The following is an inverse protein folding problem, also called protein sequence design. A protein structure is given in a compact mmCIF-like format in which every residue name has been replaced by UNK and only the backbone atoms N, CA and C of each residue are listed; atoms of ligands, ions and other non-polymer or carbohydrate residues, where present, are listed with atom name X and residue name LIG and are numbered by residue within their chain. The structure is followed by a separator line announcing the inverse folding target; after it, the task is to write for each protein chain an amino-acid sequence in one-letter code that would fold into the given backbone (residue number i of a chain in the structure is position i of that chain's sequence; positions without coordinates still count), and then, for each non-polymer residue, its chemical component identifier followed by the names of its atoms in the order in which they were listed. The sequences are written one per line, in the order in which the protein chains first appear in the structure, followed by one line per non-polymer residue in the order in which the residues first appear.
data_IF_550649022489
#
_entry.id   IF_550649022489
#
_cell.length_a   1.000
_cell.length_b   1.000
_cell.length_c   1.000
_cell.angle_alpha   90.00
_cell.angle_beta   90.00
_cell.angle_gamma   90.00
#
_symmetry.space_group_name_H-M   'P 1'
#
loop_
_entity.id
_entity.type
_entity.pdbx_description
1 polymer ?
#
# COMPACT_ATOMS: atom_id res chain seq x y z
N UNK A 1 2.90 -1.86 -24.45
CA UNK A 1 3.66 -1.00 -23.73
C UNK A 1 5.29 -2.08 -23.44
N UNK A 2 6.18 -1.82 -23.58
CA UNK A 2 7.77 -2.55 -23.33
C UNK A 2 8.26 -1.86 -22.58
N UNK A 3 9.35 -2.40 -21.81
CA UNK A 3 10.23 -1.56 -20.86
C UNK A 3 9.85 -1.28 -20.10
N UNK A 4 8.68 -1.54 -18.99
CA UNK A 4 8.16 -1.05 -18.64
C UNK A 4 8.52 -1.65 -17.28
N UNK A 5 8.84 -0.40 -16.13
CA UNK A 5 9.42 -0.95 -14.51
C UNK A 5 8.63 -0.17 -13.76
N UNK A 6 8.10 -0.68 -12.99
CA UNK A 6 7.92 0.15 -11.65
C UNK A 6 7.92 -0.69 -10.04
N UNK A 7 8.05 0.36 -8.69
CA UNK A 7 8.52 -0.21 -7.98
C UNK A 7 7.15 0.15 -6.90
N UNK A 8 6.95 -0.56 -5.85
CA UNK A 8 5.84 0.21 -4.81
C UNK A 8 7.06 -0.09 -3.69
N UNK A 9 7.21 1.37 -2.76
CA UNK A 9 7.64 1.58 -1.99
C UNK A 9 6.71 1.49 -0.33
N UNK A 10 7.28 0.82 0.90
CA UNK A 10 6.31 1.35 1.92
C UNK A 10 7.32 2.02 2.34
N UNK A 11 7.10 3.65 3.07
CA UNK A 11 8.22 4.45 3.77
C UNK A 11 7.90 4.80 5.03
N UNK A 12 8.66 5.13 5.89
CA UNK A 12 8.34 5.62 7.15
C UNK A 12 9.63 6.83 7.30
N UNK A 13 9.95 7.88 7.10
CA UNK A 13 10.36 9.07 7.67
C UNK A 13 10.76 9.53 8.98
N UNK A 14 11.06 9.61 9.13
CA UNK A 14 11.27 10.10 11.11
C UNK A 14 12.41 10.95 11.39
N UNK A 15 11.23 12.53 11.20
CA UNK A 15 12.00 13.63 11.12
C UNK A 15 12.63 14.18 12.96
N UNK A 16 13.66 14.69 13.03
CA UNK A 16 14.10 15.10 14.55
C UNK A 16 14.79 16.70 14.46
N UNK A 17 14.30 17.32 15.20
CA UNK A 17 14.55 18.74 15.02
C UNK A 17 15.79 18.96 16.18
N UNK A 18 17.01 19.09 15.89
CA UNK A 18 17.88 19.06 17.19
C UNK A 18 18.39 20.43 17.69
N UNK A 19 17.25 21.38 17.42
CA UNK A 19 17.05 22.38 18.49
C UNK A 19 15.97 22.60 19.25
N UNK A 20 14.86 21.88 18.69
CA UNK A 20 13.72 21.80 19.63
C UNK A 20 14.21 21.80 21.22
N UNK A 21 15.07 21.27 21.55
CA UNK A 21 15.62 21.66 23.17
C UNK A 21 16.21 23.02 23.46
N UNK A 22 16.20 24.10 22.82
CA UNK A 22 16.58 25.01 22.83
C UNK A 22 15.94 26.52 23.19
N UNK A 23 14.44 25.88 23.38
CA UNK A 23 13.65 26.90 23.88
C UNK A 23 13.05 26.66 25.46
N UNK A 24 13.09 26.96 26.18
CA UNK A 24 12.95 27.32 27.82
C UNK A 24 12.04 26.64 28.20
N UNK A 25 11.65 24.81 28.20
CA UNK A 25 10.51 24.21 28.17
C UNK A 25 11.36 22.91 28.71
N UNK A 26 12.03 22.92 30.07
CA UNK A 26 13.03 22.07 30.57
C UNK A 26 12.22 20.62 30.73
N UNK A 27 11.24 20.10 30.26
CA UNK A 27 10.63 19.23 30.86
C UNK A 27 9.66 17.73 29.31
N UNK A 28 10.45 18.13 28.02
CA UNK A 28 10.35 17.00 27.01
C UNK A 28 10.66 16.82 25.84
N UNK A 29 11.69 16.44 25.48
CA UNK A 29 12.44 15.78 24.32
C UNK A 29 10.56 15.94 23.35
N UNK A 30 10.62 16.88 22.60
CA UNK A 30 9.53 16.85 21.58
C UNK A 30 9.74 15.12 20.48
N UNK A 31 8.34 14.89 20.67
CA UNK A 31 8.31 12.98 20.11
C UNK A 31 8.72 13.43 18.52
N UNK A 32 9.73 13.10 17.81
CA UNK A 32 9.73 12.83 16.23
C UNK A 32 8.74 12.78 15.63
N UNK A 33 8.77 14.07 14.57
CA UNK A 33 7.93 13.49 13.52
C UNK A 33 7.72 12.46 12.52
N UNK A 34 6.98 12.27 12.66
CA UNK A 34 6.70 10.81 11.65
C UNK A 34 5.88 10.70 10.25
N UNK A 35 6.29 10.49 9.29
CA UNK A 35 5.46 10.29 8.37
C UNK A 35 5.68 9.32 7.26
N UNK A 36 4.55 8.79 7.53
CA UNK A 36 4.24 7.61 6.46
C UNK A 36 3.60 7.70 5.08
N UNK A 37 4.13 6.55 4.40
CA UNK A 37 3.31 6.86 3.04
C UNK A 37 3.88 5.62 2.20
N UNK A 38 2.99 5.04 1.24
CA UNK A 38 3.46 3.80 -0.27
C UNK A 38 3.25 4.94 -1.41
N UNK A 39 4.93 4.61 -1.45
CA UNK A 39 5.12 5.67 -3.33
C UNK A 39 5.28 4.69 -4.38
N UNK A 40 4.65 5.05 -6.00
CA UNK A 40 4.85 3.72 -6.65
C UNK A 40 5.40 5.16 -8.16
N UNK A 41 6.31 4.94 -8.57
CA UNK A 41 6.76 5.79 -9.86
C UNK A 41 6.19 5.17 -10.48
N UNK A 42 5.31 5.47 -11.98
CA UNK A 42 4.45 5.26 -12.83
C UNK A 42 5.25 5.68 -14.63
N UNK A 43 6.15 5.27 -14.75
CA UNK A 43 6.84 5.60 -16.06
C UNK A 43 5.47 5.17 -17.29
N UNK A 44 4.84 6.31 -18.08
CA UNK A 44 3.87 6.04 -18.95
C UNK A 44 4.77 5.67 -20.28
N UNK A 45 5.03 4.87 -20.87
CA UNK A 45 5.85 4.80 -22.22
C UNK A 45 5.08 4.76 -23.11
N UNK A 46 5.59 5.25 -25.03
CA UNK A 46 5.16 5.05 -26.15
C UNK A 46 5.28 4.13 -26.13
N UNK A 47 4.61 3.55 -27.75
CA UNK A 47 5.19 2.52 -28.57
C UNK A 47 6.70 2.43 -28.78
N UNK A 48 6.80 3.47 -28.90
CA UNK A 48 8.48 3.63 -28.94
C UNK A 48 9.47 3.61 -28.09
N UNK A 49 9.21 3.19 -26.69
CA UNK A 49 9.61 2.82 -25.50
C UNK A 49 10.17 4.06 -25.15
N UNK A 50 9.93 5.54 -25.36
CA UNK A 50 10.13 6.79 -24.64
C UNK A 50 9.36 6.75 -23.56
N UNK A 51 9.79 7.24 -22.37
CA UNK A 51 8.80 7.98 -21.34
C UNK A 51 8.31 8.93 -21.91
N UNK A 52 6.59 9.13 -22.40
CA UNK A 52 5.78 10.30 -22.73
C UNK A 52 5.91 10.91 -21.11
N UNK A 53 5.22 10.35 -20.30
CA UNK A 53 4.70 10.85 -19.02
C UNK A 53 5.26 10.20 -17.94
N UNK A 54 5.47 10.87 -16.63
CA UNK A 54 5.34 10.21 -15.15
C UNK A 54 4.47 10.70 -14.64
N UNK A 55 3.92 9.64 -13.29
CA UNK A 55 3.41 10.02 -12.35
C UNK A 55 4.19 9.45 -11.01
N UNK A 56 4.49 10.68 -9.89
CA UNK A 56 4.57 9.52 -8.70
C UNK A 56 3.26 9.81 -8.13
N UNK A 57 2.92 7.94 -7.46
CA UNK A 57 1.78 8.63 -6.52
C UNK A 57 2.03 7.94 -5.32
N UNK A 58 1.82 8.88 -4.30
CA UNK A 58 1.59 8.43 -3.02
C UNK A 58 0.29 7.99 -2.16
N UNK A 59 -0.01 7.18 -1.34
CA UNK A 59 -1.16 6.84 -0.79
C UNK A 59 -0.88 6.35 0.42
N UNK A 60 -1.60 6.32 1.49
CA UNK A 60 -1.66 5.70 3.17
C UNK A 60 -1.86 4.26 2.84
N UNK A 61 -2.36 3.52 1.93
CA UNK A 61 -2.26 2.27 1.71
C UNK A 61 -1.74 1.76 0.43
N UNK A 62 -0.70 0.63 0.64
CA UNK A 62 -0.29 -0.32 -0.76
C UNK A 62 -1.35 -0.29 -1.63
N UNK A 63 -2.50 -0.90 -1.19
CA UNK A 63 -3.27 -1.21 -2.75
C UNK A 63 -3.84 -0.30 -3.23
N UNK A 64 -4.30 0.58 -2.44
CA UNK A 64 -5.08 2.52 -3.26
C UNK A 64 -3.88 2.75 -3.84
N UNK A 65 -2.35 2.78 -3.77
CA UNK A 65 -1.21 2.97 -4.72
C UNK A 65 -1.29 2.50 -5.95
N UNK A 66 -1.26 1.25 -5.56
CA UNK A 66 -1.37 0.06 -7.07
C UNK A 66 -2.82 0.32 -7.93
N UNK A 67 -3.72 0.22 -7.41
CA UNK A 67 -4.95 0.63 -7.91
C UNK A 67 -4.95 1.97 -8.58
N UNK A 68 -4.71 3.01 -8.13
CA UNK A 68 -4.19 3.98 -8.62
C UNK A 68 -3.41 4.30 -10.17
N UNK A 69 -2.22 3.15 -9.76
CA UNK A 69 -1.97 3.21 -10.78
C UNK A 69 -2.07 2.73 -11.77
N UNK A 70 -2.73 1.66 -11.83
CA UNK A 70 -3.53 0.68 -12.62
C UNK A 70 -4.51 1.24 -13.41
N UNK A 71 -4.94 2.62 -12.75
CA UNK A 71 -6.61 3.63 -13.52
C UNK A 71 -5.50 4.22 -14.34
N UNK A 72 -4.37 5.10 -13.86
CA UNK A 72 -3.61 5.57 -14.60
C UNK A 72 -2.68 5.22 -15.82
N UNK A 73 -2.55 3.97 -15.75
CA UNK A 73 -1.61 3.01 -17.02
C UNK A 73 -2.77 2.54 -18.26
N UNK A 74 -4.09 2.26 -16.95
CA UNK A 74 -5.39 2.24 -18.10
C UNK A 74 -5.71 3.19 -19.07
N UNK A 75 -5.69 4.37 -18.39
CA UNK A 75 -6.55 5.76 -19.27
C UNK A 75 -5.14 5.28 -20.38
N UNK A 76 -4.15 5.43 -19.76
CA UNK A 76 -3.27 5.90 -20.90
C UNK A 76 -3.01 5.16 -22.00
N UNK A 77 -3.16 3.78 -21.74
CA UNK A 77 -3.10 2.87 -22.44
C UNK A 77 -4.34 3.05 -23.68
N UNK A 78 -5.86 3.62 -22.90
CA UNK A 78 -6.57 2.93 -23.92
C UNK A 78 -7.26 5.02 -24.69
N UNK A 79 -6.61 5.69 -23.80
CA UNK A 79 -7.00 7.45 -24.73
C UNK A 79 -6.02 8.08 -24.55
N UNK A 80 -4.24 7.30 -24.50
CA UNK A 80 -3.32 8.45 -24.93
C UNK A 80 -3.02 9.27 -23.51
N UNK A 81 -1.80 10.25 -24.18
CA UNK A 81 -1.65 10.69 -22.61
C UNK A 81 -2.48 11.86 -21.81
N UNK A 82 -1.91 11.88 -20.59
CA UNK A 82 -3.12 12.46 -19.86
C UNK A 82 -3.60 14.02 -19.19
N UNK A 83 -2.12 14.53 -19.14
CA UNK A 83 -1.88 15.67 -19.14
C UNK A 83 -2.69 16.51 -20.14
N UNK A 84 -2.52 16.26 -21.45
CA UNK A 84 -2.53 17.15 -22.26
C UNK A 84 -3.14 16.39 -23.80
N UNK A 85 -4.53 16.92 -23.29
CA UNK A 85 -5.96 16.18 -24.10
C UNK A 85 -6.81 16.98 -23.55
N UNK A 86 -7.72 16.94 -24.25
CA UNK A 86 -9.59 17.70 -24.94
C UNK A 86 -10.26 17.53 -23.57
N UNK A 87 -10.52 15.77 -23.65
CA UNK A 87 -11.53 15.41 -22.20
C UNK A 87 -10.67 15.04 -21.10
N UNK A 88 -10.58 15.42 -19.65
CA UNK A 88 -9.81 15.28 -18.66
C UNK A 88 -9.71 14.20 -18.04
N UNK A 89 -8.84 13.35 -17.06
CA UNK A 89 -9.13 12.54 -16.72
C UNK A 89 -10.22 12.04 -15.21
N UNK A 90 -11.02 11.51 -15.48
CA UNK A 90 -12.16 11.48 -14.43
C UNK A 90 -11.62 11.27 -13.44
N UNK A 91 -10.92 12.02 -12.54
CA UNK A 91 -9.91 11.59 -10.93
C UNK A 91 -11.26 11.13 -10.22
N UNK A 92 -12.31 11.81 -10.32
CA UNK A 92 -13.34 11.46 -9.56
C UNK A 92 -14.02 10.07 -9.09
N UNK A 93 -14.20 9.79 -10.60
CA UNK A 93 -14.29 8.29 -10.79
C UNK A 93 -13.30 7.07 -10.76
N UNK A 94 -12.29 7.58 -10.69
CA UNK A 94 -11.06 6.85 -10.57
C UNK A 94 -10.85 6.83 -9.16
N UNK A 95 -11.01 8.05 -8.54
CA UNK A 95 -10.57 7.34 -6.46
C UNK A 95 -11.89 7.03 -6.34
N UNK A 96 -13.14 7.02 -6.59
CA UNK A 96 -14.44 6.60 -5.86
C UNK A 96 -14.60 4.79 -6.52
N UNK A 97 -14.28 4.51 -7.29
CA UNK A 97 -14.07 3.46 -8.46
C UNK A 97 -13.20 2.30 -7.34
N UNK A 98 -11.97 2.90 -6.79
CA UNK A 98 -10.99 2.58 -5.75
C UNK A 98 -10.76 2.03 -4.45
N UNK A 99 -11.68 2.91 -4.20
CA UNK A 99 -12.29 3.12 -2.28
C UNK A 99 -13.50 3.05 -2.13
N UNK A 100 -14.34 2.39 -2.82
CA UNK A 100 -15.62 2.31 -2.21
C UNK A 100 -15.49 0.68 -1.84
N UNK A 101 -16.76 0.56 -0.73
CA UNK A 101 -17.51 -0.33 -0.07
C UNK A 101 -16.37 -0.34 1.20
N UNK A 102 -15.21 -1.21 1.39
CA UNK A 102 -14.94 -1.57 2.68
C UNK A 102 -13.61 -0.95 3.09
N UNK A 103 -13.57 -0.05 2.06
CA UNK A 103 -11.96 1.15 2.22
C UNK A 103 -12.48 2.31 2.90
N UNK A 104 -13.86 2.45 1.79
CA UNK A 104 -14.76 3.90 2.22
C UNK A 104 -15.39 3.89 3.94
N UNK A 105 -15.37 2.47 4.44
CA UNK A 105 -16.08 2.74 5.81
C UNK A 105 -15.01 2.44 7.12
N UNK A 106 -14.21 1.64 6.37
CA UNK A 106 -13.62 1.32 7.43
C UNK A 106 -12.14 1.67 7.55
N UNK A 107 -11.96 2.99 6.85
CA UNK A 107 -10.19 3.54 7.15
C UNK A 107 -11.08 4.76 6.21
N UNK A 108 -10.91 5.53 7.84
CA UNK A 108 -10.64 7.25 7.97
C UNK A 108 -10.06 7.62 7.79
N UNK A 109 -8.53 7.06 7.61
CA UNK A 109 -7.31 7.96 7.68
C UNK A 109 -6.39 7.60 5.81
N UNK A 110 -7.79 7.18 5.10
CA UNK A 110 -7.51 6.95 3.04
C UNK A 110 -7.27 8.66 3.18
N UNK A 111 -6.21 8.34 2.17
CA UNK A 111 -5.42 9.55 1.03
C UNK A 111 -5.08 9.17 -0.28
N UNK A 112 -4.74 9.88 -1.12
CA UNK A 112 -4.17 9.61 -2.20
C UNK A 112 -3.50 11.33 -2.73
N UNK A 113 -2.40 10.94 -3.16
CA UNK A 113 -1.80 12.24 -4.10
C UNK A 113 -0.89 11.71 -5.20
N UNK A 114 -1.21 12.56 -6.81
CA UNK A 114 -0.63 12.02 -7.53
C UNK A 114 0.08 13.05 -8.05
N UNK A 115 1.45 13.24 -8.43
CA UNK A 115 2.36 14.28 -8.55
C UNK A 115 3.10 14.00 -10.19
N UNK A 116 2.91 15.16 -10.78
CA UNK A 116 4.33 15.55 -11.55
C UNK A 116 4.89 16.33 -11.71
N UNK A 117 6.41 16.17 -11.89
CA UNK A 117 7.64 16.85 -11.94
C UNK A 117 7.67 17.39 -10.48
N UNK A 118 7.34 17.22 -9.18
CA UNK A 118 7.23 17.14 -7.82
C UNK A 118 5.70 18.03 -7.50
N UNK A 119 5.25 17.94 -8.15
CA UNK A 119 4.01 18.99 -7.89
C UNK A 119 2.38 18.33 -7.90
N UNK A 120 1.80 18.25 -7.21
CA UNK A 120 0.24 17.62 -6.45
C UNK A 120 -0.46 18.01 -7.82
N UNK A 121 -0.59 17.37 -8.62
CA UNK A 121 -1.91 17.34 -9.71
C UNK A 121 -3.62 16.53 -9.60
N UNK A 122 -3.29 15.71 -8.65
CA UNK A 122 -4.44 14.75 -8.13
C UNK A 122 -4.29 14.88 -6.59
N UNK A 123 -5.44 14.54 -5.72
CA UNK A 123 -5.74 14.36 -4.13
C UNK A 123 -6.94 13.84 -3.77
N UNK A 124 -6.91 13.21 -3.21
CA UNK A 124 -7.96 12.88 -2.55
C UNK A 124 -8.07 11.99 -1.33
N UNK A 125 -8.86 12.14 -0.12
CA UNK A 125 -9.10 11.75 1.42
C UNK A 125 -9.93 12.32 2.18
N UNK A 126 -10.37 11.53 3.12
CA UNK A 126 -10.51 11.83 4.70
C UNK A 126 -9.63 12.21 5.21
N UNK A 127 -7.83 12.29 5.27
CA UNK A 127 -7.34 11.99 6.37
C UNK A 127 -5.88 12.88 5.37
N UNK A 128 -5.07 14.29 6.13
CA UNK A 128 -4.51 14.80 5.70
C UNK A 128 -2.96 14.04 5.87
N UNK A 129 -2.26 13.97 4.39
CA UNK A 129 -1.07 12.88 4.54
C UNK A 129 -0.30 14.70 5.11
N UNK A 130 1.13 13.76 5.31
CA UNK A 130 2.03 14.67 6.00
C UNK A 130 3.13 15.58 4.76
N UNK A 131 2.61 16.86 4.91
CA UNK A 131 3.22 18.33 3.93
C UNK A 131 4.99 17.60 3.48
N UNK A 132 5.81 16.74 4.51
CA UNK A 132 6.83 16.58 4.06
C UNK A 132 7.18 15.38 3.10
N UNK A 133 6.06 15.10 2.38
CA UNK A 133 5.87 14.17 1.70
C UNK A 133 5.81 14.87 0.24
N UNK A 134 5.30 16.09 0.30
CA UNK A 134 5.39 17.30 -0.85
C UNK A 134 6.80 18.02 -1.30
N UNK A 135 7.52 17.87 0.05
CA UNK A 135 8.45 18.48 -0.04
C UNK A 135 9.71 17.65 -0.72
N UNK A 136 9.85 16.39 0.16
CA UNK A 136 10.85 14.99 -0.73
C UNK A 136 10.37 14.91 -2.38
N UNK A 137 9.07 14.97 -2.52
CA UNK A 137 9.03 14.38 -4.51
C UNK A 137 9.48 16.17 -4.99
N UNK A 138 9.11 17.04 -4.35
CA UNK A 138 9.88 18.72 -5.10
C UNK A 138 11.42 18.31 -5.00
N UNK A 139 11.94 17.80 -3.82
CA UNK A 139 13.52 17.23 -3.82
C UNK A 139 13.83 16.37 -4.96
N UNK A 140 13.23 15.46 -5.11
CA UNK A 140 13.49 14.33 -6.02
C UNK A 140 13.10 15.06 -7.78
N UNK A 141 12.09 15.56 -8.02
CA UNK A 141 12.17 15.99 -9.54
C UNK A 141 13.09 16.72 -9.58
N UNK A 142 13.68 17.68 -8.41
CA UNK A 142 14.88 18.67 -8.94
C UNK A 142 16.16 17.90 -9.34
N UNK A 143 16.21 16.78 -8.81
CA UNK A 143 17.64 15.68 -8.68
C UNK A 143 18.10 14.97 -9.80
N UNK A 144 16.94 15.39 -10.62
CA UNK A 144 17.10 14.15 -11.85
C UNK A 144 16.47 13.07 -11.27
N UNK A 145 15.35 13.10 -10.77
CA UNK A 145 14.83 11.30 -10.02
C UNK A 145 15.44 10.57 -9.72
N UNK A 146 16.82 11.44 -8.62
CA UNK A 146 18.15 10.18 -8.06
C UNK A 146 17.09 10.30 -6.50
N UNK A 147 16.28 9.40 -6.06
CA UNK A 147 15.38 9.72 -5.16
C UNK A 147 16.28 9.23 -3.80
N UNK A 148 17.21 8.31 -3.49
CA UNK A 148 18.13 8.34 -2.79
C UNK A 148 18.84 9.65 -2.54
N UNK A 149 19.69 10.49 -3.02
CA UNK A 149 19.48 11.69 -2.52
C UNK A 149 18.42 12.53 -2.26
N UNK A 150 17.11 12.20 -2.37
CA UNK A 150 16.05 13.07 -2.20
C UNK A 150 16.13 13.95 -0.58
N UNK A 151 16.44 13.01 0.58
CA UNK A 151 16.55 12.93 1.62
C UNK A 151 17.67 13.64 1.66
N UNK A 152 18.45 14.08 1.39
CA UNK A 152 19.88 14.70 1.84
C UNK A 152 19.46 16.43 1.23
N UNK A 153 18.64 16.51 0.08
CA UNK A 153 18.86 17.74 -0.22
C UNK A 153 17.60 18.38 0.60
N UNK A 154 16.48 16.99 1.17
CA UNK A 154 15.76 17.85 1.79
C UNK A 154 15.77 18.14 2.95
N UNK A 155 16.94 17.59 4.08
CA UNK A 155 17.56 18.01 4.93
C UNK A 155 18.61 19.07 5.02
N UNK A 156 19.27 19.43 3.60
CA UNK A 156 19.86 20.70 3.50
C UNK A 156 18.51 21.85 3.11
N UNK A 157 17.22 21.58 2.51
CA UNK A 157 16.54 22.49 2.14
C UNK A 157 16.09 23.31 3.86
N UNK A 158 15.70 22.02 4.33
CA UNK A 158 15.43 22.64 6.22
C UNK A 158 16.60 23.68 6.69
N UNK A 159 17.97 22.82 6.25
CA UNK A 159 19.13 23.71 7.03
C UNK A 159 18.99 25.01 6.66
N UNK A 160 18.61 25.27 4.81
CA UNK A 160 18.75 26.44 4.73
C UNK A 160 17.83 27.27 5.10
N UNK A 161 16.47 27.01 5.69
CA UNK A 161 15.24 27.49 6.34
C UNK A 161 15.27 27.73 7.49
N UNK A 162 16.89 27.45 8.05
CA UNK A 162 16.93 27.80 9.93
C UNK A 162 16.30 26.42 10.13
N UNK A 163 16.31 25.82 10.05
CA UNK A 163 16.11 24.38 10.79
C UNK A 163 16.75 23.23 10.36
N UNK A 164 17.41 22.81 11.75
CA UNK A 164 18.62 21.71 11.78
C UNK A 164 17.61 20.74 12.12
N UNK A 165 17.28 19.66 11.07
CA UNK A 165 16.54 17.98 11.22
C UNK A 165 17.72 17.02 10.58
N UNK A 166 17.07 16.17 11.11
CA UNK A 166 18.26 14.67 11.08
C UNK A 166 16.69 13.75 10.20
N UNK A 167 16.75 13.67 9.46
CA UNK A 167 15.67 12.54 8.86
C UNK A 167 16.14 11.43 8.48
N UNK A 168 15.76 10.05 9.45
CA UNK A 168 15.98 9.01 8.78
C UNK A 168 15.04 8.47 8.32
N UNK A 169 15.17 7.45 7.25
CA UNK A 169 13.67 7.15 6.03
C UNK A 169 13.92 5.49 6.12
N UNK A 170 13.57 4.72 6.24
CA UNK A 170 13.16 3.44 6.08
C UNK A 170 12.39 3.02 5.01
N UNK A 171 12.69 2.56 4.28
CA UNK A 171 11.84 2.29 2.70
C UNK A 171 12.15 0.80 2.31
N UNK A 172 10.76 0.02 2.01
CA UNK A 172 10.90 -1.15 1.63
C UNK A 172 10.12 -1.45 0.56
N UNK A 173 10.38 -2.35 -0.27
CA UNK A 173 9.75 -2.98 -1.52
C UNK A 173 8.62 -3.96 -0.97
N UNK A 174 7.55 -3.28 -1.40
CA UNK A 174 6.15 -4.40 -1.70
C UNK A 174 5.52 -4.31 -2.75
N UNK A 175 5.77 -4.26 -3.57
CA UNK A 175 5.56 -4.51 -5.01
C UNK A 175 6.42 -4.27 -6.27
N UNK A 176 6.79 -4.87 -7.05
CA UNK A 176 7.97 -4.80 -8.41
C UNK A 176 6.99 -5.38 -9.47
N UNK A 177 7.33 -4.55 -11.13
CA UNK A 177 6.27 -5.20 -11.86
C UNK A 177 7.58 -4.71 -12.94
N UNK A 178 7.73 -5.75 -13.90
CA UNK A 178 8.62 -5.54 -14.80
C UNK A 178 8.07 -5.90 -16.12
N UNK A 179 7.55 -5.31 -16.76
CA UNK A 179 7.89 -5.90 -18.47
C UNK A 179 9.19 -6.48 -19.24
N UNK A 180 9.33 -7.48 -19.58
CA UNK A 180 9.99 -8.17 -19.96
C UNK A 180 9.85 -7.79 -21.94
N UNK A 181 11.04 -8.51 -22.35
CA UNK A 181 11.17 -8.21 -24.17
C UNK A 181 10.34 -8.90 -24.73
N UNK A 182 9.61 -9.85 -24.48
CA UNK A 182 8.98 -11.07 -25.50
C UNK A 182 7.66 -10.77 -24.60
N UNK A 183 7.11 -9.59 -24.16
CA UNK A 183 6.21 -9.63 -23.28
C UNK A 183 5.41 -10.15 -21.87
N UNK A 184 6.10 -11.04 -21.39
CA UNK A 184 5.58 -11.61 -20.46
C UNK A 184 5.78 -10.17 -19.29
N UNK A 185 4.92 -10.36 -18.46
CA UNK A 185 4.79 -9.23 -17.17
C UNK A 185 5.36 -10.22 -15.92
N UNK A 186 6.15 -9.43 -15.38
CA UNK A 186 6.37 -10.22 -14.03
C UNK A 186 6.40 -9.16 -12.63
N UNK A 187 5.53 -9.69 -11.70
CA UNK A 187 4.99 -9.07 -10.95
C UNK A 187 5.76 -9.67 -9.22
N UNK A 188 6.25 -9.51 -8.83
CA UNK A 188 6.79 -9.71 -7.27
C UNK A 188 6.13 -9.23 -6.18
N UNK A 189 5.67 -9.39 -5.27
CA UNK A 189 4.89 -9.15 -4.30
C UNK A 189 5.42 -9.85 -3.09
N UNK A 190 5.93 -8.64 -2.24
CA UNK A 190 6.71 -9.19 -0.80
C UNK A 190 5.42 -9.12 0.42
N UNK A 191 5.38 -10.26 0.69
CA UNK A 191 4.29 -11.22 2.08
C UNK A 191 5.03 -10.20 3.01
N UNK A 192 4.19 -9.99 4.12
CA UNK A 192 4.91 -9.67 5.40
C UNK A 192 4.23 -10.67 6.34
N UNK A 193 4.59 -11.59 6.62
CA UNK A 193 3.25 -12.69 7.73
C UNK A 193 4.40 -12.33 9.27
N UNK A 194 3.20 -12.45 10.24
CA UNK A 194 3.50 -12.48 11.42
C UNK A 194 5.19 -13.11 11.94
N UNK A 195 5.51 -13.98 11.26
CA UNK A 195 6.50 -15.02 11.69
C UNK A 195 7.58 -15.01 10.22
N UNK A 196 7.59 -14.82 9.53
CA UNK A 196 8.45 -14.34 7.90
C UNK A 196 7.87 -13.45 7.04
N UNK A 197 9.03 -12.72 6.85
CA UNK A 197 8.93 -12.12 5.06
C UNK A 197 9.08 -13.47 4.15
N UNK A 198 8.52 -13.07 3.47
CA UNK A 198 8.33 -13.91 1.81
C UNK A 198 7.65 -13.47 0.47
N UNK A 199 8.18 -13.62 -0.80
CA UNK A 199 8.00 -13.11 -2.16
C UNK A 199 7.17 -14.10 -2.47
N UNK A 200 6.14 -13.82 -3.20
CA UNK A 200 5.78 -14.90 -4.41
C UNK A 200 5.29 -13.58 -5.56
N UNK A 201 5.80 -14.43 -6.34
CA UNK A 201 5.97 -14.02 -8.08
C UNK A 201 4.52 -14.44 -8.62
N UNK A 202 4.10 -13.69 -9.63
CA UNK A 202 3.39 -14.07 -10.63
C UNK A 202 3.55 -13.86 -11.87
N UNK A 203 3.98 -14.44 -12.80
CA UNK A 203 4.30 -13.93 -14.19
C UNK A 203 2.55 -14.11 -15.26
N UNK A 204 2.33 -13.32 -15.71
CA UNK A 204 1.35 -13.27 -16.72
C UNK A 204 1.94 -12.96 -17.64
N UNK A 205 1.15 -13.70 -18.71
CA UNK A 205 1.38 -14.32 -20.27
C UNK A 205 0.27 -13.91 -21.22
N UNK A 206 0.53 -14.00 -22.38
CA UNK A 206 -0.78 -13.84 -23.42
C UNK A 206 -1.77 -15.41 -23.15
N UNK A 207 -2.81 -15.12 -23.61
CA UNK A 207 -3.65 -16.22 -23.40
C UNK A 207 -5.20 -15.87 -24.80
N UNK A 208 -4.69 -16.86 -25.34
CA UNK A 208 -5.63 -17.07 -26.52
C UNK A 208 -5.63 -15.53 -27.56
N UNK A 209 -4.26 -15.22 -27.75
CA UNK A 209 -4.06 -13.99 -28.84
C UNK A 209 -4.30 -12.63 -28.72
N UNK A 210 -4.31 -12.66 -26.90
CA UNK A 210 -4.52 -11.43 -26.29
C UNK A 210 -3.92 -10.83 -25.04
N UNK A 211 -3.20 -9.71 -25.53
CA UNK A 211 -1.84 -9.90 -24.61
C UNK A 211 -2.15 -9.58 -23.14
N UNK A 212 -1.47 -9.67 -21.65
CA UNK A 212 -1.80 -9.64 -21.05
C UNK A 212 -1.17 -7.65 -20.71
N UNK A 213 -2.12 -7.19 -20.42
CA UNK A 213 -1.99 -5.52 -20.01
C UNK A 213 -1.57 -5.55 -18.52
N UNK A 214 -0.25 -4.30 -18.56
CA UNK A 214 -0.05 -3.75 -17.33
C UNK A 214 -0.73 -3.56 -16.20
N UNK A 215 -1.66 -2.71 -16.59
CA UNK A 215 -3.03 -2.51 -15.59
C UNK A 215 -3.88 -3.08 -15.31
N UNK A 216 -4.03 -4.44 -16.22
CA UNK A 216 -4.46 -5.91 -15.22
C UNK A 216 -3.46 -6.68 -14.10
N UNK A 217 -2.18 -6.46 -14.25
CA UNK A 217 -1.35 -6.87 -13.43
C UNK A 217 -0.92 -6.07 -12.04
N UNK A 218 -1.20 -4.82 -12.46
CA UNK A 218 -1.10 -4.06 -11.65
C UNK A 218 -2.65 -4.03 -10.04
N UNK A 219 -3.91 -3.94 -11.17
CA UNK A 219 -5.02 -4.18 -10.19
C UNK A 219 -4.83 -5.55 -9.46
N UNK A 220 -4.07 -7.02 -10.18
CA UNK A 220 -3.92 -8.02 -9.72
C UNK A 220 -3.12 -8.13 -8.66
N UNK A 221 -1.87 -7.83 -8.32
CA UNK A 221 -1.28 -7.06 -7.64
C UNK A 221 -2.09 -6.08 -6.22
N UNK A 222 -2.54 -5.06 -6.45
CA UNK A 222 -3.22 -4.54 -5.59
C UNK A 222 -4.72 -5.19 -4.94
N UNK A 223 -5.02 -6.22 -5.84
CA UNK A 223 -5.65 -7.57 -4.65
C UNK A 223 -5.20 -8.29 -3.90
N UNK A 224 -3.70 -8.84 -4.60
CA UNK A 224 -3.57 -9.48 -3.29
C UNK A 224 -2.88 -9.10 -2.04
N UNK A 225 -2.22 -7.54 -2.85
CA UNK A 225 -1.80 -6.58 -1.06
C UNK A 225 -3.02 -6.70 -0.10
N UNK A 226 -4.08 -6.22 -0.89
CA UNK A 226 -5.72 -5.97 -0.02
C UNK A 226 -5.73 -7.13 0.89
N UNK A 227 -5.83 -8.05 0.19
CA UNK A 227 -6.27 -9.45 0.67
C UNK A 227 -5.57 -10.17 1.59
N UNK A 228 -4.24 -9.98 1.51
CA UNK A 228 -3.13 -10.32 2.63
C UNK A 228 -3.02 -9.82 3.20
N UNK A 229 -3.76 -7.98 3.70
CA UNK A 229 -3.39 -7.42 5.03
C UNK A 229 -5.26 -7.79 5.46
N UNK A 230 -6.01 -8.02 4.68
CA UNK A 230 -7.10 -8.20 5.48
C UNK A 230 -7.59 -9.46 5.56
N UNK A 231 -6.61 -10.39 5.18
CA UNK A 231 -6.98 -12.24 5.89
C UNK A 231 -6.50 -12.56 6.99
N UNK A 232 -4.86 -10.66 7.40
CA UNK A 232 -4.78 -11.18 8.49
C UNK A 232 -5.76 -10.21 9.79
N UNK A 233 -6.05 -9.64 9.61
CA UNK A 233 -7.05 -8.28 10.13
C UNK A 233 -8.05 -9.00 10.45
N UNK A 234 -8.87 -10.04 9.24
CA UNK A 234 -10.09 -10.82 9.99
C UNK A 234 -9.27 -12.12 10.62
N UNK A 235 -8.32 -12.39 10.53
CA UNK A 235 -8.09 -13.96 11.25
C UNK A 235 -7.73 -13.66 12.79
N UNK A 236 -6.95 -12.33 13.28
CA UNK A 236 -6.49 -11.36 14.33
C UNK A 236 -8.05 -10.60 15.39
N UNK A 237 -8.75 -10.50 14.26
CA UNK A 237 -10.21 -9.76 14.98
C UNK A 237 -11.28 -10.87 15.56
N UNK A 238 -10.93 -11.57 14.92
CA UNK A 238 -12.33 -12.90 14.49
C UNK A 238 -11.55 -13.96 16.13
N UNK A 239 -9.99 -13.86 16.22
CA UNK A 239 -9.78 -14.77 17.46
C UNK A 239 -9.60 -13.79 18.48
N UNK A 240 -9.77 -12.66 18.47
CA UNK A 240 -10.13 -11.62 19.44
C UNK A 240 -11.98 -11.58 19.61
N UNK A 241 -12.68 -11.78 18.99
CA UNK A 241 -13.92 -12.00 19.35
C UNK A 241 -14.72 -13.32 20.01
N UNK A 242 -13.99 -14.70 19.34
CA UNK A 242 -13.49 -15.92 19.90
C UNK A 242 -13.43 -16.13 21.40
N UNK A 243 -12.35 -14.88 21.70
CA UNK A 243 -11.82 -14.70 23.37
C UNK A 243 -12.56 -13.90 23.68
N UNK A 244 -13.68 -13.40 23.71
CA UNK A 244 -14.52 -12.59 23.95
C UNK A 244 -14.08 -10.71 24.27
N UNK A 245 -13.13 -10.37 24.41
CA UNK A 245 -12.19 -9.61 23.99
C UNK A 245 -12.91 -8.48 23.45
N UNK A 246 -13.15 -8.70 22.20
CA UNK A 246 -14.19 -7.87 22.18
C UNK A 246 -15.69 -8.25 21.43
N UNK A 247 -16.67 -7.38 21.86
CA UNK A 247 -18.34 -7.66 21.33
C UNK A 247 -18.34 -8.45 19.89
N UNK A 248 -19.59 -9.11 19.99
CA UNK A 248 -19.80 -9.44 18.74
C UNK A 248 -20.44 -8.52 17.65
N UNK A 249 -21.03 -7.03 18.59
CA UNK A 249 -22.13 -5.86 17.93
C UNK A 249 -20.71 -4.97 17.65
N UNK A 250 -19.68 -5.03 18.19
CA UNK A 250 -18.53 -3.92 18.27
C UNK A 250 -18.07 -3.53 16.45
N UNK A 251 -17.16 -2.35 16.42
CA UNK A 251 -17.23 -1.75 14.73
C UNK A 251 -15.96 -2.82 14.40
N UNK A 252 -15.18 -3.21 15.43
CA UNK A 252 -14.06 -4.46 15.10
C UNK A 252 -14.72 -5.83 15.23
N UNK A 253 -15.72 -6.24 15.42
CA UNK A 253 -16.12 -7.70 14.94
C UNK A 253 -16.70 -7.42 13.27
N UNK A 254 -17.73 -6.07 12.78
CA UNK A 254 -18.64 -5.88 11.70
C UNK A 254 -16.98 -5.41 10.93
N UNK A 255 -16.42 -5.14 11.32
CA UNK A 255 -14.77 -4.97 10.15
C UNK A 255 -14.78 -6.46 10.09
N UNK A 256 -14.09 -7.34 10.93
CA UNK A 256 -13.66 -8.93 10.36
C UNK A 256 -14.65 -9.53 9.79
N UNK A 257 -15.91 -9.36 9.77
CA UNK A 257 -16.71 -9.59 8.71
C UNK A 257 -16.72 -8.96 7.36
N UNK A 258 -17.29 -7.58 7.18
CA UNK A 258 -17.11 -7.20 6.06
C UNK A 258 -15.80 -7.67 5.40
N UNK A 259 -14.48 -7.73 6.26
CA UNK A 259 -13.23 -8.35 5.62
C UNK A 259 -13.26 -9.51 5.12
N UNK A 260 -13.99 -10.36 5.09
CA UNK A 260 -14.37 -11.78 5.07
C UNK A 260 -15.11 -11.85 3.53
N UNK A 261 -16.05 -11.01 3.19
CA UNK A 261 -16.81 -10.83 2.45
C UNK A 261 -15.95 -10.59 0.91
N UNK A 262 -15.49 -9.19 1.86
CA UNK A 262 -14.11 -8.74 0.84
C UNK A 262 -12.94 -9.82 -0.15
N UNK A 263 -12.63 -10.44 1.03
CA UNK A 263 -11.51 -11.41 0.85
C UNK A 263 -12.14 -11.86 -0.52
N UNK A 264 -13.21 -12.67 0.10
CA UNK A 264 -14.16 -13.48 -1.64
C UNK A 264 -14.05 -12.35 -3.09
N UNK A 265 -14.49 -11.42 -2.55
CA UNK A 265 -14.37 -10.65 -3.92
C UNK A 265 -13.21 -10.55 -4.85
N UNK A 266 -12.13 -10.20 -3.82
CA UNK A 266 -10.62 -9.57 -4.33
C UNK A 266 -10.42 -11.43 -4.81
N UNK A 267 -10.72 -12.59 -3.83
CA UNK A 267 -10.28 -13.86 -5.02
C UNK A 267 -11.15 -13.90 -6.18
N UNK A 268 -12.03 -13.55 -6.47
CA UNK A 268 -13.00 -13.50 -7.31
C UNK A 268 -12.57 -12.85 -8.55
N UNK A 269 -12.05 -11.48 -8.29
CA UNK A 269 -11.40 -10.67 -9.35
C UNK A 269 -9.61 -11.00 -9.48
N UNK A 270 -8.41 -11.45 -8.44
CA UNK A 270 -7.90 -12.51 -9.10
C UNK A 270 -7.84 -13.56 -10.05
N UNK A 271 -9.03 -14.52 -9.92
CA UNK A 271 -9.22 -15.57 -10.80
C UNK A 271 -9.95 -14.83 -11.99
N UNK A 272 -10.71 -13.44 -12.20
CA UNK A 272 -11.02 -13.10 -13.51
C UNK A 272 -9.74 -12.91 -13.75
N UNK A 273 -8.80 -11.76 -13.93
CA UNK A 273 -7.30 -12.06 -14.03
C UNK A 273 -6.84 -13.02 -14.67
N UNK A 274 -7.05 -14.07 -14.16
CA UNK A 274 -6.23 -15.79 -14.39
C UNK A 274 -7.15 -16.33 -15.44
N UNK A 275 -8.26 -16.07 -15.76
CA UNK A 275 -9.35 -16.25 -16.94
C UNK A 275 -8.60 -15.49 -18.53
N UNK A 276 -8.16 -14.13 -17.97
CA UNK A 276 -7.86 -13.21 -18.96
C UNK A 276 -6.26 -13.49 -19.34
N UNK A 277 -6.02 -13.55 -18.59
CA UNK A 277 -3.96 -13.82 -18.72
C UNK A 277 -3.46 -15.37 -18.66
N UNK A 278 -2.88 -15.83 -19.04
CA UNK A 278 -1.96 -16.90 -18.81
C UNK A 278 -0.79 -16.41 -17.85
N UNK A 279 -1.24 -17.35 -15.99
CA UNK A 279 -0.84 -16.79 -15.29
C UNK A 279 -0.18 -18.04 -14.57
N UNK A 280 1.49 -18.00 -13.81
CA UNK A 280 1.94 -18.78 -13.32
C UNK A 280 2.98 -18.28 -12.06
N UNK A 281 2.37 -18.86 -11.35
CA UNK A 281 3.02 -18.86 -9.24
C UNK A 281 4.23 -19.22 -9.26
N UNK A 282 5.27 -18.55 -8.07
CA UNK A 282 6.70 -19.00 -7.31
C UNK A 282 6.61 -18.55 -6.41
N UNK A 283 6.43 -18.96 -5.09
CA UNK A 283 6.69 -20.61 -5.00
C UNK A 283 4.65 -21.12 -5.52
N UNK A 284 4.03 -20.73 -4.51
CA UNK A 284 2.50 -20.76 -4.79
C UNK A 284 1.83 -19.75 -4.65
N UNK A 285 0.47 -19.63 -5.07
CA UNK A 285 -0.33 -18.85 -4.99
C UNK A 285 -0.78 -18.38 -4.02
N UNK A 286 -1.10 -17.24 -3.25
CA UNK A 286 -1.18 -16.94 -1.54
C UNK A 286 -2.50 -17.28 -1.13
N UNK A 287 -3.35 -18.17 -0.19
CA UNK A 287 -4.27 -18.22 -0.47
C UNK A 287 -4.80 -17.72 0.85
N UNK A 288 -5.85 -17.25 0.72
CA UNK A 288 -6.23 -16.25 2.18
C UNK A 288 -6.89 -16.56 2.86
N UNK A 289 -7.45 -18.29 2.92
CA UNK A 289 -7.89 -18.30 3.94
C UNK A 289 -6.40 -19.43 4.98
N UNK A 290 -5.62 -19.54 4.18
CA UNK A 290 -4.69 -20.30 4.97
C UNK A 290 -4.18 -19.43 5.71
N UNK A 291 -3.78 -18.38 5.37
CA UNK A 291 -3.43 -16.72 5.86
C UNK A 291 -3.98 -16.45 7.00
N UNK A 292 -5.83 -16.39 6.71
CA UNK A 292 -6.44 -15.99 8.00
C UNK A 292 -6.13 -17.20 9.01
N UNK A 293 -6.01 -18.48 8.64
CA UNK A 293 -6.01 -19.29 9.57
C UNK A 293 -4.64 -19.11 10.60
N UNK A 294 -3.52 -18.82 9.85
CA UNK A 294 -1.90 -18.52 10.59
C UNK A 294 -1.95 -17.39 11.20
N UNK A 295 -3.42 -16.10 10.91
CA UNK A 295 -3.31 -14.85 11.97
C UNK A 295 -4.23 -15.21 13.01
N UNK A 296 -4.85 -16.05 13.28
CA UNK A 296 -5.48 -17.02 14.22
C UNK A 296 -4.72 -17.04 15.50
N UNK A 297 -3.59 -18.17 14.63
CA UNK A 297 -2.86 -19.11 15.54
C UNK A 297 -1.83 -17.66 16.01
N UNK A 298 -1.02 -16.88 15.27
CA UNK A 298 -0.35 -15.71 15.72
C UNK A 298 -1.54 -15.07 16.77
N UNK A 299 -2.96 -14.50 16.80
CA UNK A 299 -3.58 -13.93 17.85
C UNK A 299 -3.61 -14.90 19.22
N UNK A 300 -3.47 -16.22 19.11
CA UNK A 300 -3.16 -16.93 20.09
C UNK A 300 -2.10 -16.75 20.78
N UNK A 301 -0.79 -16.37 20.44
CA UNK A 301 0.13 -16.48 21.19
C UNK A 301 0.41 -14.59 21.29
N UNK A 302 0.34 -14.05 20.19
CA UNK A 302 -0.42 -12.02 20.86
C UNK A 302 -1.07 -12.05 21.78
N UNK A 303 -2.32 -12.92 22.14
CA UNK A 303 -3.29 -12.33 22.88
C UNK A 303 -3.08 -12.93 24.24
N UNK A 304 -1.82 -14.09 24.00
CA UNK A 304 -1.71 -14.90 25.63
C UNK A 304 -1.42 -13.64 27.22
N UNK A 305 -0.45 -12.65 27.15
CA UNK A 305 -1.07 -12.23 28.18
C UNK A 305 -1.79 -10.89 29.20
N UNK A 306 -2.53 -10.79 27.85
CA UNK A 306 -3.70 -10.36 27.49
C UNK A 306 -5.18 -11.41 28.45
N UNK A 307 -5.10 -12.48 27.73
CA UNK A 307 -5.87 -13.39 28.53
C UNK A 307 -5.40 -13.35 29.68
N UNK A 308 -4.62 -13.77 30.00
CA UNK A 308 -3.91 -14.49 31.37
C UNK A 308 -4.45 -13.31 32.43
N UNK A 309 -4.32 -11.85 32.03
CA UNK A 309 -4.76 -10.87 32.98
C UNK A 309 -5.87 -10.91 33.13
N UNK A 310 -7.09 -11.13 31.96
CA UNK A 310 -8.27 -10.99 32.38
C UNK A 310 -8.99 -12.28 33.19
N UNK A 311 -8.29 -13.51 33.44
CA UNK A 311 -8.74 -14.69 34.00
C UNK A 311 -7.83 -13.99 35.54
N UNK A 312 -7.06 -13.37 35.47
CA UNK A 312 -6.18 -13.26 36.82
C UNK A 312 -7.60 -11.87 37.38
N UNK A 313 -7.93 -11.14 36.87
CA UNK A 313 -9.21 -10.04 37.26
C UNK A 313 -10.67 -11.13 37.13
N UNK A 314 -10.43 -12.19 37.14
CA UNK A 314 -11.87 -12.41 36.79
C UNK A 314 -12.69 -12.53 35.52
N UNK A 315 -12.61 -11.59 34.99
CA UNK A 315 -13.33 -11.35 33.94
C UNK A 315 -13.99 -12.13 33.01
N UNK A 316 -12.97 -13.40 32.80
CA UNK A 316 -13.15 -14.39 32.28
C UNK A 316 -12.87 -15.97 32.68
N UNK A 317 -13.73 -16.86 32.33
CA UNK A 317 -13.71 -18.20 33.14
C UNK A 317 -12.47 -18.58 32.48
N UNK A 318 -10.94 -19.54 33.40
CA UNK A 318 -9.87 -20.14 32.69
C UNK A 318 -10.51 -21.76 32.16
N UNK A 319 -11.62 -22.60 32.64
CA UNK A 319 -11.84 -23.30 32.52
C UNK A 319 -12.62 -23.77 30.94
N UNK A 320 -12.73 -22.55 30.13
CA UNK A 320 -13.60 -22.13 28.83
C UNK A 320 -12.21 -21.89 27.84
N UNK A 321 -10.77 -21.83 28.27
CA UNK A 321 -9.94 -21.50 27.37
C UNK A 321 -8.73 -22.69 26.97
N UNK A 322 -9.00 -23.68 27.90
CA UNK A 322 -8.05 -25.13 27.62
C UNK A 322 -8.43 -25.75 26.71
N UNK A 323 -8.71 -25.25 25.24
CA UNK A 323 -9.05 -26.40 23.94
C UNK A 323 -8.39 -26.04 22.95
#
# INVERSE_FOLDING_TARGET
MKNFNTTLLREKFVIRDAFANKGKDLTGEKAPVVAMSNRMVIPLINRDGSVHEKFVIRAQNMHTCARMAAKIVQEFQDTGPILNRQVPFDWEFAWLSITKGYEKQFNPNRWIAVYNKGRVIYEAGDAERHPFLDIIEQCDARNQDNYEKAVSVAEDAFKQAGRLVTIEHDSNIALVITVENDGEIRNGVIVRGPNRTTTFNFIAREKRGTPAKVSQCLSAAAAFLEGIQLAFQAGFLRQKELYELISPSSEEAAKAREAGQKLGRLNGAIQQFEQLAEVSYRPERPDFSEMMDAAKDFAKTALADEIQRRVESGDIDKNEWVT
#
